data_IF_928982422116
#
_entry.id   IF_928982422116
#
_cell.length_a   1.000
_cell.length_b   1.000
_cell.length_c   1.000
_cell.angle_alpha   90.00
_cell.angle_beta   90.00
_cell.angle_gamma   90.00
#
_symmetry.space_group_name_H-M   'P 1'
#
loop_
_entity.id
_entity.type
_entity.pdbx_description
1 polymer ?
#
# COMPACT_ATOMS: atom_id res chain seq x y z
N UNK A 1 26.18 0.43 -8.30
CA UNK A 1 26.91 1.91 -9.34
C UNK A 1 25.54 1.60 -10.33
N UNK A 2 24.32 2.22 -10.87
CA UNK A 2 23.53 3.07 -11.86
C UNK A 2 23.15 4.09 -11.33
N UNK A 3 23.53 5.10 -11.34
CA UNK A 3 23.28 6.43 -11.57
C UNK A 3 22.32 6.76 -12.47
N UNK A 4 21.30 6.11 -13.08
CA UNK A 4 20.24 6.59 -13.58
C UNK A 4 20.07 7.90 -13.89
N UNK A 5 20.37 8.87 -14.94
CA UNK A 5 19.60 9.70 -14.70
C UNK A 5 18.01 10.11 -14.56
N UNK A 6 17.67 9.21 -13.93
CA UNK A 6 15.81 9.11 -13.82
C UNK A 6 15.55 8.94 -12.49
N UNK A 7 16.52 8.90 -11.70
CA UNK A 7 16.79 9.21 -10.09
C UNK A 7 17.08 10.39 -10.03
N UNK A 8 15.89 11.32 -8.80
CA UNK A 8 16.76 12.47 -8.43
C UNK A 8 16.78 12.65 -7.03
N UNK A 9 17.50 13.03 -6.30
CA UNK A 9 17.44 13.28 -4.43
C UNK A 9 17.04 14.38 -4.68
N UNK A 10 14.94 14.38 -3.66
CA UNK A 10 14.07 15.21 -3.40
C UNK A 10 14.52 15.55 -1.79
N UNK A 11 14.97 14.66 -1.09
CA UNK A 11 15.40 15.46 0.70
C UNK A 11 16.24 14.13 0.92
N UNK A 12 16.32 14.40 2.51
CA UNK A 12 16.98 13.30 2.93
C UNK A 12 18.47 13.57 3.63
N UNK A 13 19.39 12.92 4.76
CA UNK A 13 20.41 13.03 5.10
C UNK A 13 21.27 13.59 3.84
N UNK A 14 21.31 12.50 2.54
CA UNK A 14 22.29 12.66 1.59
C UNK A 14 22.34 14.17 0.69
N UNK A 15 20.74 14.81 1.12
CA UNK A 15 20.70 15.99 0.19
C UNK A 15 21.54 17.23 0.53
N UNK A 16 22.21 17.97 -0.37
CA UNK A 16 22.71 18.57 -0.36
C UNK A 16 22.71 20.33 -1.24
N UNK A 17 22.42 21.15 -1.03
CA UNK A 17 22.57 22.38 -1.42
C UNK A 17 23.03 23.57 -1.17
N UNK A 18 23.12 24.73 -2.10
CA UNK A 18 24.02 25.85 -1.08
C UNK A 18 22.92 26.89 -0.52
N UNK A 19 21.89 26.30 -0.03
CA UNK A 19 21.27 27.09 1.10
C UNK A 19 20.66 26.67 1.96
N UNK A 20 20.78 27.86 3.48
CA UNK A 20 19.64 27.01 4.37
C UNK A 20 18.61 26.91 4.13
N UNK A 21 18.43 25.91 5.13
CA UNK A 21 16.51 25.37 5.13
C UNK A 21 15.72 26.74 4.79
N UNK A 22 15.84 27.62 5.28
CA UNK A 22 15.29 28.96 5.64
C UNK A 22 14.85 29.96 3.92
N UNK A 23 16.12 29.87 3.62
CA UNK A 23 16.44 30.25 1.83
C UNK A 23 15.61 29.59 1.12
N UNK A 24 16.02 28.39 0.81
CA UNK A 24 15.19 27.30 0.06
C UNK A 24 13.26 27.53 0.31
N UNK A 25 12.81 27.58 1.21
CA UNK A 25 11.59 27.30 2.04
C UNK A 25 11.27 28.96 1.28
N UNK A 26 12.43 30.21 1.40
CA UNK A 26 11.80 31.47 0.99
C UNK A 26 11.29 31.72 -0.77
N UNK A 27 12.77 31.07 -1.41
CA UNK A 27 12.77 30.96 -2.66
C UNK A 27 12.24 29.88 -3.53
N UNK A 28 11.21 29.16 -2.94
CA UNK A 28 10.52 28.48 -3.92
C UNK A 28 9.50 29.20 -4.46
N UNK A 29 9.12 28.91 -5.52
CA UNK A 29 8.29 29.58 -6.73
C UNK A 29 6.44 29.80 -6.31
N UNK A 30 6.31 29.08 -5.19
CA UNK A 30 4.67 29.04 -5.18
C UNK A 30 4.17 28.47 -4.00
N UNK A 31 3.51 28.90 -3.50
CA UNK A 31 2.73 28.16 -2.00
C UNK A 31 2.86 29.55 -1.38
N UNK A 32 1.70 29.77 -0.02
CA UNK A 32 2.19 30.68 0.70
C UNK A 32 2.82 30.47 1.90
N UNK A 33 2.43 31.26 2.79
CA UNK A 33 3.09 31.06 4.19
C UNK A 33 3.42 29.65 5.46
N UNK A 34 1.93 29.06 4.73
CA UNK A 34 1.69 28.13 5.55
C UNK A 34 2.32 26.77 4.51
N UNK A 35 2.72 26.87 3.19
CA UNK A 35 3.39 26.05 2.45
C UNK A 35 4.60 25.81 2.79
N UNK A 36 5.09 27.48 2.47
CA UNK A 36 6.61 27.85 3.23
C UNK A 36 7.45 26.73 4.78
N UNK A 37 6.13 27.33 5.56
CA UNK A 37 6.79 27.19 6.81
C UNK A 37 6.50 25.23 6.91
N UNK A 38 5.46 24.40 6.22
CA UNK A 38 5.46 23.33 6.05
C UNK A 38 6.42 22.43 5.28
N UNK A 39 7.20 23.17 4.41
CA UNK A 39 8.43 22.88 3.61
C UNK A 39 9.23 22.45 4.28
N UNK A 40 9.93 24.21 4.87
CA UNK A 40 10.83 24.41 5.72
C UNK A 40 11.10 23.06 7.04
N UNK A 41 9.85 22.69 7.66
CA UNK A 41 9.84 21.30 8.53
C UNK A 41 9.97 20.57 8.29
N UNK A 42 9.24 20.05 7.19
CA UNK A 42 9.67 18.73 6.22
C UNK A 42 11.03 18.83 5.76
N UNK A 43 11.36 19.71 5.39
CA UNK A 43 13.15 19.29 4.96
C UNK A 43 13.96 19.53 5.91
N UNK A 44 13.66 19.70 6.71
CA UNK A 44 14.56 19.40 8.60
C UNK A 44 14.58 18.30 8.80
N UNK A 45 12.99 17.93 9.26
CA UNK A 45 12.31 16.51 9.57
C UNK A 45 13.35 15.42 8.71
N UNK A 46 12.78 15.49 7.06
CA UNK A 46 13.57 14.70 6.39
C UNK A 46 15.28 14.46 6.74
N UNK A 47 16.07 15.22 6.56
CA UNK A 47 17.55 15.13 6.62
C UNK A 47 17.59 14.70 7.66
N UNK A 48 17.15 14.31 8.77
CA UNK A 48 17.42 13.78 10.05
C UNK A 48 16.84 12.37 10.06
N UNK A 49 15.58 12.42 9.20
CA UNK A 49 15.01 10.66 9.95
C UNK A 49 15.04 10.03 8.69
N UNK A 50 15.22 10.31 7.39
CA UNK A 50 15.39 9.52 6.17
C UNK A 50 16.57 9.98 5.57
N UNK A 51 17.21 8.80 5.21
CA UNK A 51 18.82 8.53 4.56
C UNK A 51 18.62 9.67 3.21
N UNK A 52 17.68 8.93 2.29
CA UNK A 52 17.50 9.77 0.88
C UNK A 52 15.95 9.66 0.52
N UNK A 53 15.18 10.84 0.46
CA UNK A 53 13.74 10.55 -0.50
C UNK A 53 14.00 10.72 -1.83
N UNK A 54 13.77 9.95 -2.60
CA UNK A 54 14.25 9.94 -4.10
C UNK A 54 13.11 10.11 -4.94
N UNK A 55 12.81 10.33 -6.41
CA UNK A 55 12.09 9.68 -6.98
C UNK A 55 12.28 9.42 -8.64
N UNK A 56 11.82 8.86 -9.44
CA UNK A 56 11.84 8.77 -10.79
C UNK A 56 11.24 9.90 -11.71
N UNK A 57 12.29 10.45 -12.04
CA UNK A 57 11.62 12.16 -12.58
C UNK A 57 11.25 12.05 -13.97
N UNK A 58 12.09 10.61 -14.50
CA UNK A 58 11.68 10.34 -16.44
C UNK A 58 9.90 10.29 -16.17
N UNK A 59 9.45 9.13 -15.09
CA UNK A 59 7.89 9.04 -15.17
C UNK A 59 7.41 9.76 -14.46
N UNK A 60 7.60 10.60 -13.81
CA UNK A 60 6.61 12.31 -13.34
C UNK A 60 6.83 13.28 -14.86
N UNK A 61 7.79 13.07 -16.05
CA UNK A 61 7.85 14.29 -17.17
C UNK A 61 6.88 12.80 -17.81
N UNK A 62 7.46 11.75 -18.62
CA UNK A 62 6.36 10.85 -19.15
C UNK A 62 4.86 10.83 -18.55
N UNK A 63 4.37 11.07 -17.32
CA UNK A 63 2.80 11.27 -16.76
C UNK A 63 2.79 12.34 -17.25
N UNK A 64 3.43 13.46 -17.23
CA UNK A 64 2.60 14.63 -17.38
C UNK A 64 2.81 14.88 -18.77
N UNK A 65 3.43 14.79 -19.74
CA UNK A 65 3.50 14.83 -20.93
C UNK A 65 2.27 14.08 -21.63
N UNK A 66 1.54 13.39 -20.77
CA UNK A 66 0.02 12.52 -21.22
C UNK A 66 -1.17 13.91 -20.68
N UNK A 67 -1.14 15.04 -19.91
CA UNK A 67 -1.52 15.32 -19.33
C UNK A 67 -2.57 16.65 -20.39
N UNK A 68 -3.46 16.53 -20.96
CA UNK A 68 -3.99 17.39 -22.29
C UNK A 68 -4.58 18.83 -21.27
N UNK A 69 -4.48 19.63 -22.52
CA UNK A 69 -5.31 21.10 -22.10
C UNK A 69 -6.53 20.94 -21.71
N UNK A 70 -6.43 21.64 -20.44
CA UNK A 70 -8.20 21.41 -19.82
C UNK A 70 -8.30 20.31 -18.97
N UNK A 71 -7.69 19.42 -18.62
CA UNK A 71 -7.57 18.65 -17.66
C UNK A 71 -7.37 18.96 -16.41
N UNK A 72 -8.43 18.86 -15.45
CA UNK A 72 -7.95 18.61 -14.08
C UNK A 72 -6.89 17.46 -13.87
N UNK A 73 -5.70 17.79 -13.16
CA UNK A 73 -5.19 16.92 -12.98
C UNK A 73 -5.07 16.07 -11.12
N UNK A 74 -5.18 15.52 -11.56
CA UNK A 74 -5.21 14.10 -9.77
C UNK A 74 -4.32 13.35 -9.29
N UNK A 75 -3.36 13.77 -7.89
CA UNK A 75 -2.94 12.84 -7.62
C UNK A 75 -3.17 12.08 -6.66
N UNK A 76 -2.54 10.55 -7.43
CA UNK A 76 -3.50 9.88 -7.06
C UNK A 76 -2.60 8.38 -6.27
N UNK A 77 -2.12 8.79 -4.72
CA UNK A 77 -1.13 8.13 -4.26
C UNK A 77 -1.31 7.08 -3.18
N UNK A 78 -0.48 6.04 -3.46
CA UNK A 78 -0.86 4.91 -2.19
C UNK A 78 -0.74 5.32 -0.72
N UNK A 79 -1.73 4.73 0.14
CA UNK A 79 -1.70 5.04 1.40
C UNK A 79 -1.48 4.23 2.20
N UNK A 80 0.34 3.84 2.55
CA UNK A 80 1.12 3.46 3.86
C UNK A 80 1.38 4.45 5.15
N UNK A 81 1.60 5.23 4.73
CA UNK A 81 2.06 6.12 5.85
C UNK A 81 1.16 7.72 6.13
N UNK A 82 1.40 8.22 7.05
CA UNK A 82 1.22 9.56 7.44
C UNK A 82 1.79 10.71 6.86
N UNK A 83 3.02 10.26 6.15
CA UNK A 83 4.02 11.08 5.42
C UNK A 83 3.88 11.31 4.14
N UNK A 84 2.56 10.24 3.09
CA UNK A 84 2.30 10.36 2.02
C UNK A 84 1.77 11.40 1.60
N UNK A 85 0.78 12.25 2.19
CA UNK A 85 0.06 13.56 2.17
C UNK A 85 1.04 14.90 1.80
N UNK A 86 2.23 14.60 2.44
CA UNK A 86 2.95 15.93 2.42
C UNK A 86 4.14 15.46 1.88
N UNK A 87 4.65 14.13 1.42
CA UNK A 87 5.42 14.22 0.27
C UNK A 87 5.44 14.21 -1.24
N UNK A 88 3.91 14.12 -1.40
CA UNK A 88 3.70 14.61 -2.81
C UNK A 88 3.70 16.21 -3.14
N UNK A 89 2.92 16.88 -2.11
CA UNK A 89 2.84 18.29 -2.05
C UNK A 89 4.55 18.86 -1.81
N UNK A 90 5.44 17.94 -1.13
CA UNK A 90 6.84 18.80 -1.03
C UNK A 90 7.28 18.38 -2.41
N UNK A 91 7.44 16.94 -3.10
CA UNK A 91 7.83 17.18 -4.62
C UNK A 91 7.55 18.17 -5.30
N UNK A 92 6.27 18.36 -5.22
CA UNK A 92 5.50 19.82 -6.50
C UNK A 92 5.89 21.25 -5.73
N UNK A 93 6.52 21.24 -4.37
CA UNK A 93 7.00 22.44 -4.06
C UNK A 93 8.58 22.36 -4.28
N UNK A 94 9.43 21.26 -4.42
CA UNK A 94 10.87 21.12 -4.38
C UNK A 94 11.22 21.30 -5.56
N UNK A 95 10.23 20.59 -6.47
CA UNK A 95 11.04 21.09 -7.71
C UNK A 95 9.21 21.15 -8.68
N UNK A 96 8.92 22.62 -8.87
CA UNK A 96 8.17 23.22 -9.76
C UNK A 96 8.53 22.98 -10.95
N UNK A 97 9.44 22.79 -11.71
CA UNK A 97 10.04 22.27 -13.07
C UNK A 97 9.29 21.02 -13.69
N UNK A 98 8.93 20.53 -12.70
CA UNK A 98 7.45 19.20 -13.13
C UNK A 98 6.33 19.62 -13.60
N UNK A 99 6.17 21.22 -13.13
CA UNK A 99 4.60 21.49 -13.88
C UNK A 99 3.75 20.99 -13.12
N UNK A 100 3.40 20.49 -12.22
CA UNK A 100 2.58 19.88 -11.33
C UNK A 100 2.45 21.03 -10.35
N UNK A 101 1.26 21.55 -9.95
CA UNK A 101 0.73 22.55 -9.05
C UNK A 101 0.68 21.61 -7.78
N UNK A 102 1.11 22.41 -6.42
CA UNK A 102 1.07 22.20 -5.31
C UNK A 102 -0.66 21.63 -5.05
N UNK A 103 -0.86 19.97 -4.43
CA UNK A 103 -2.38 20.01 -4.25
C UNK A 103 -3.32 20.12 -3.78
N UNK A 104 -4.49 20.43 -3.82
CA UNK A 104 -5.68 20.24 -2.45
C UNK A 104 -5.59 19.05 -1.83
N UNK A 105 -5.26 18.60 -0.49
CA UNK A 105 -5.68 17.66 -0.02
C UNK A 105 -6.61 17.13 0.69
N UNK A 106 -7.54 16.11 0.09
CA UNK A 106 -8.66 15.16 0.43
C UNK A 106 -8.26 14.82 1.92
N UNK A 107 -8.39 15.37 3.28
CA UNK A 107 -8.01 14.98 4.70
C UNK A 107 -9.39 14.33 5.48
N UNK A 108 -9.08 13.84 6.20
CA UNK A 108 -10.26 13.00 7.25
C UNK A 108 -10.69 14.56 8.07
N UNK A 109 -12.16 14.76 7.85
CA UNK A 109 -12.71 15.45 8.93
C UNK A 109 -12.39 15.76 10.45
N UNK A 110 -11.83 14.45 11.09
CA UNK A 110 -11.29 14.11 12.90
C UNK A 110 -9.92 15.27 12.68
N UNK A 111 -9.11 14.92 11.68
CA UNK A 111 -7.82 16.06 11.80
C UNK A 111 -8.11 17.45 11.58
N UNK A 112 -9.64 17.89 10.67
CA UNK A 112 -9.75 19.11 10.87
C UNK A 112 -10.05 19.91 11.93
N UNK A 113 -10.50 18.70 13.56
CA UNK A 113 -11.17 19.26 14.17
C UNK A 113 -10.18 19.16 15.45
N UNK A 114 -8.58 19.09 15.08
CA UNK A 114 -7.65 19.40 15.78
C UNK A 114 -7.00 20.65 15.85
N UNK A 115 -7.43 21.68 16.78
CA UNK A 115 -7.13 22.75 17.09
C UNK A 115 -5.23 23.45 16.73
N UNK A 116 -5.08 24.57 16.20
CA UNK A 116 -4.26 24.78 15.42
C UNK A 116 -3.41 23.93 13.82
N UNK A 117 -3.33 22.67 14.30
CA UNK A 117 -3.15 22.09 13.41
C UNK A 117 -4.18 21.63 12.15
N UNK A 118 -5.76 21.89 12.28
CA UNK A 118 -6.93 21.96 11.18
C UNK A 118 -6.71 22.59 10.48
N UNK A 119 -6.62 23.62 11.09
CA UNK A 119 -6.19 25.05 10.76
C UNK A 119 -4.94 25.40 9.69
N UNK A 120 -4.05 25.05 10.12
CA UNK A 120 -2.45 25.11 9.01
C UNK A 120 -2.55 24.47 8.27
N UNK A 121 -3.33 23.02 8.09
CA UNK A 121 -3.56 22.15 7.19
C UNK A 121 -4.35 22.97 6.24
N UNK A 122 -5.51 23.74 6.54
CA UNK A 122 -6.73 24.07 5.64
C UNK A 122 -5.52 25.20 5.18
N UNK A 123 -4.69 25.78 5.78
CA UNK A 123 -3.89 27.40 4.66
C UNK A 123 -2.91 26.42 4.18
N UNK A 124 -2.59 25.18 4.11
CA UNK A 124 -1.27 24.54 3.67
C UNK A 124 -2.55 23.33 2.62
N UNK A 125 -3.61 23.88 2.18
CA UNK A 125 -4.34 23.80 1.07
C UNK A 125 -5.44 22.17 1.45
N UNK A 126 -5.28 21.69 2.66
CA UNK A 126 -6.41 20.62 2.96
C UNK A 126 -7.99 21.42 3.17
N UNK A 127 -8.79 19.61 2.46
CA UNK A 127 -9.74 20.52 2.48
C UNK A 127 -10.67 18.92 2.92
N UNK A 128 -11.78 18.91 4.11
CA UNK A 128 -11.59 17.68 4.70
C UNK A 128 -13.31 17.28 4.12
N UNK A 129 -13.25 15.99 4.59
CA UNK A 129 -14.30 14.52 4.36
C UNK A 129 -15.05 14.08 5.48
N UNK A 130 -15.98 13.84 5.32
CA UNK A 130 -16.85 13.59 6.39
C UNK A 130 -17.22 11.99 5.77
N UNK A 131 -16.47 10.74 6.30
CA UNK A 131 -16.29 9.18 6.48
C UNK A 131 -17.73 8.65 6.95
N UNK A 132 -18.43 8.15 6.15
CA UNK A 132 -18.81 6.56 6.96
C UNK A 132 -20.51 7.05 6.60
N UNK A 133 -21.23 8.20 6.11
CA UNK A 133 -22.57 8.68 5.74
C UNK A 133 -23.23 7.79 4.78
N UNK A 134 -22.42 7.50 3.87
CA UNK A 134 -23.15 6.37 2.85
C UNK A 134 -23.87 7.40 1.70
N UNK A 135 -24.17 8.77 1.93
CA UNK A 135 -24.63 9.63 1.24
C UNK A 135 -23.60 10.47 0.88
N UNK A 136 -23.82 11.44 -0.54
CA UNK A 136 -23.41 12.57 -1.24
C UNK A 136 -23.55 13.74 0.18
N UNK A 137 -22.06 14.24 0.34
CA UNK A 137 -21.75 15.11 1.55
C UNK A 137 -22.17 16.23 0.23
N UNK A 138 -23.15 17.35 0.68
CA UNK A 138 -23.45 18.21 -0.29
C UNK A 138 -21.74 19.54 -0.49
N UNK A 139 -22.02 19.65 0.84
CA UNK A 139 -20.46 20.19 1.05
C UNK A 139 -19.43 19.82 0.25
N UNK A 140 -18.71 18.86 0.63
CA UNK A 140 -18.08 18.28 -0.19
C UNK A 140 -17.99 18.31 -2.06
N UNK A 141 -19.25 17.90 -2.29
CA UNK A 141 -19.39 18.31 -3.63
C UNK A 141 -19.69 20.07 -4.09
N UNK A 142 -19.75 21.14 -3.44
CA UNK A 142 -19.86 22.31 -4.00
C UNK A 142 -18.15 22.47 -3.27
N UNK A 143 -17.56 22.17 -2.34
CA UNK A 143 -15.97 22.29 -2.36
C UNK A 143 -14.98 22.22 -3.75
N UNK A 144 -15.44 20.71 -4.13
CA UNK A 144 -14.91 20.31 -4.90
C UNK A 144 -15.33 20.76 -6.66
N UNK A 145 -16.63 21.07 -6.66
CA UNK A 145 -16.97 22.48 -8.25
C UNK A 145 -16.23 23.32 -8.06
N UNK A 146 -15.84 23.67 -7.09
CA UNK A 146 -15.01 25.25 -6.48
C UNK A 146 -13.41 25.09 -6.82
N UNK A 147 -12.95 23.68 -6.24
CA UNK A 147 -11.79 23.48 -6.99
C UNK A 147 -10.90 23.37 -8.33
N UNK A 148 -12.05 22.62 -8.71
CA UNK A 148 -12.48 21.69 -10.35
C UNK A 148 -12.46 23.43 -11.42
N UNK A 149 -13.43 24.23 -10.61
CA UNK A 149 -13.68 25.44 -11.08
C UNK A 149 -12.28 26.14 -11.43
N UNK A 150 -11.79 26.37 -10.44
CA UNK A 150 -10.49 27.39 -10.60
C UNK A 150 -8.88 26.48 -10.93
N UNK A 151 -8.81 25.21 -11.64
CA UNK A 151 -8.01 24.54 -12.29
C UNK A 151 -7.20 24.17 -11.36
N UNK A 152 -7.03 23.80 -9.78
CA UNK A 152 -6.39 23.51 -8.89
C UNK A 152 -6.02 21.86 -8.86
N UNK A 153 -4.79 21.64 -8.77
CA UNK A 153 -4.61 20.12 -8.34
C UNK A 153 -5.40 19.52 -7.66
N UNK A 154 -5.41 18.11 -7.31
CA UNK A 154 -6.00 17.53 -6.15
C UNK A 154 -5.36 16.28 -5.95
N UNK A 155 -4.84 15.98 -4.61
CA UNK A 155 -4.57 14.41 -4.23
C UNK A 155 -5.74 13.85 -3.30
N UNK A 156 -5.93 12.91 -4.09
CA UNK A 156 -6.65 11.26 -3.45
C UNK A 156 -6.35 10.26 -3.19
N UNK A 157 -6.13 9.89 -1.77
CA UNK A 157 -6.02 8.19 -1.78
C UNK A 157 -7.53 7.66 -2.52
N UNK A 158 -6.97 6.75 -3.40
CA UNK A 158 -8.41 5.50 -3.81
C UNK A 158 -8.70 4.57 -3.02
N UNK A 159 -7.33 4.06 -2.04
CA UNK A 159 -8.21 3.34 -1.37
C UNK A 159 -8.64 3.76 -0.26
N UNK A 160 -8.72 4.88 -0.01
CA UNK A 160 -9.54 4.90 0.90
C UNK A 160 -9.31 5.71 2.61
N UNK A 161 -8.25 4.83 2.93
CA UNK A 161 -7.88 4.59 4.30
C UNK A 161 -5.92 4.22 4.01
N UNK A 162 -5.23 4.40 5.38
CA UNK A 162 -4.25 3.80 4.79
C UNK A 162 -3.97 1.89 4.98
N UNK A 163 -3.26 1.37 3.81
CA UNK A 163 -3.20 -0.09 4.24
C UNK A 163 -2.28 -0.67 5.34
N UNK A 164 -2.65 -1.18 6.39
CA UNK A 164 -2.52 -1.48 7.57
C UNK A 164 -1.27 -2.67 7.05
N UNK A 165 -1.36 -3.37 6.29
CA UNK A 165 -0.49 -4.46 5.55
C UNK A 165 0.64 -4.40 4.58
N UNK A 166 0.12 -2.67 3.85
CA UNK A 166 1.26 -2.18 2.56
C UNK A 166 0.23 -3.06 1.33
N UNK A 167 -0.95 -4.35 1.58
CA UNK A 167 -0.88 -4.83 0.39
C UNK A 167 -2.00 -3.64 -0.02
N UNK A 168 -2.08 -3.32 -1.99
CA UNK A 168 -3.28 -2.67 -2.28
C UNK A 168 -4.67 -3.36 -1.92
N UNK A 169 -5.33 -1.97 -1.68
CA UNK A 169 -6.58 -1.96 -0.75
C UNK A 169 -8.19 -1.70 -1.95
N UNK A 170 -8.86 -2.52 -1.78
CA UNK A 170 -10.15 -2.12 -2.68
C UNK A 170 -10.21 -0.91 -3.24
N UNK A 171 -10.65 -0.06 -3.82
CA UNK A 171 -10.75 1.32 -4.34
C UNK A 171 -12.66 1.93 -3.83
N UNK A 172 -12.12 2.90 -3.46
CA UNK A 172 -12.77 3.81 -2.60
C UNK A 172 -13.43 4.50 -3.97
N UNK A 173 -14.68 4.34 -4.60
CA UNK A 173 -15.18 5.51 -5.32
C UNK A 173 -15.86 6.59 -5.66
N UNK A 174 -16.28 6.97 -4.36
CA UNK A 174 -16.97 8.19 -4.14
C UNK A 174 -16.04 9.33 -4.32
N UNK A 175 -15.10 9.33 -4.28
CA UNK A 175 -14.80 10.91 -4.72
C UNK A 175 -14.46 11.29 -5.90
N UNK A 176 -14.18 9.80 -6.62
CA UNK A 176 -14.28 9.71 -8.52
C UNK A 176 -15.57 10.33 -8.93
N UNK A 177 -16.88 9.92 -8.22
CA UNK A 177 -17.89 9.86 -8.47
C UNK A 177 -18.25 11.35 -8.12
N UNK A 178 -17.56 12.08 -7.09
CA UNK A 178 -17.45 13.22 -6.87
C UNK A 178 -17.25 14.32 -8.03
N UNK A 179 -16.21 13.72 -8.42
CA UNK A 179 -15.23 14.13 -9.57
C UNK A 179 -15.89 14.30 -10.75
N UNK A 180 -16.34 13.19 -10.94
CA UNK A 180 -17.48 12.79 -12.05
C UNK A 180 -18.59 13.66 -12.82
N UNK A 181 -19.06 13.74 -11.21
CA UNK A 181 -20.21 14.69 -11.41
C UNK A 181 -20.15 16.33 -11.55
N UNK A 182 -18.60 16.72 -11.59
CA UNK A 182 -18.17 18.08 -12.31
C UNK A 182 -18.38 18.46 -14.00
N UNK A 183 -18.15 17.17 -14.47
CA UNK A 183 -18.30 17.20 -15.88
C UNK A 183 -16.81 17.54 -16.71
N UNK A 184 -16.44 17.84 -15.57
CA UNK A 184 -14.87 18.17 -15.96
C UNK A 184 -13.60 17.52 -16.04
N UNK A 185 -13.25 16.79 -17.51
CA UNK A 185 -12.53 15.68 -17.60
C UNK A 185 -11.15 15.82 -16.88
N UNK A 186 -10.56 14.60 -16.38
CA UNK A 186 -9.70 14.84 -15.19
C UNK A 186 -8.65 13.68 -15.60
N UNK A 187 -7.11 13.66 -15.08
CA UNK A 187 -6.09 12.64 -15.56
C UNK A 187 -5.93 12.44 -14.30
N UNK A 188 -5.80 11.21 -13.52
CA UNK A 188 -5.13 10.49 -12.40
C UNK A 188 -3.66 10.62 -13.04
N UNK A 189 -3.22 10.87 -12.07
CA UNK A 189 -1.14 10.28 -11.97
C UNK A 189 -1.56 9.14 -10.93
N UNK A 190 -1.12 8.19 -10.95
CA UNK A 190 -0.76 6.94 -9.96
C UNK A 190 0.72 7.27 -9.27
N UNK A 191 0.46 7.56 -8.03
CA UNK A 191 1.99 7.48 -7.43
C UNK A 191 2.17 6.92 -6.51
N UNK A 192 3.05 5.54 -6.88
CA UNK A 192 3.73 4.56 -5.71
C UNK A 192 4.41 5.66 -5.15
N UNK A 193 4.16 5.38 -3.48
CA UNK A 193 5.90 5.39 -2.74
C UNK A 193 5.84 4.57 -1.73
N UNK A 194 7.70 4.51 -1.85
CA UNK A 194 8.12 2.82 -1.33
C UNK A 194 8.60 3.47 -0.08
N UNK A 195 8.45 2.52 0.77
CA UNK A 195 9.54 3.06 2.28
C UNK A 195 10.16 1.99 2.12
N UNK A 196 11.44 1.82 2.82
CA UNK A 196 12.04 0.92 3.62
C UNK A 196 11.27 0.35 4.94
N UNK A 197 10.81 1.65 5.70
CA UNK A 197 10.63 1.65 6.90
C UNK A 197 9.46 2.71 7.05
N UNK A 198 8.46 2.42 7.95
CA UNK A 198 7.52 3.51 8.09
C UNK A 198 7.03 3.61 9.50
N UNK A 199 7.15 5.37 9.43
CA UNK A 199 7.20 4.99 11.35
C UNK A 199 6.26 4.56 12.02
N UNK A 200 5.34 4.20 11.56
CA UNK A 200 4.22 3.85 11.91
C UNK A 200 4.09 2.51 12.18
N UNK A 201 5.09 1.35 11.85
CA UNK A 201 5.17 0.36 11.73
C UNK A 201 4.46 -0.51 13.16
N UNK A 202 4.99 0.40 14.28
CA UNK A 202 5.21 -0.67 15.46
C UNK A 202 3.50 -0.73 15.71
N UNK A 203 2.59 0.71 15.53
CA UNK A 203 1.33 0.69 15.20
C UNK A 203 0.19 0.04 14.91
N UNK A 204 0.93 0.03 13.17
CA UNK A 204 0.52 -0.95 12.27
C UNK A 204 0.40 -2.63 12.71
N UNK A 205 1.13 -2.79 13.26
CA UNK A 205 1.85 -4.55 14.17
C UNK A 205 0.72 -4.29 15.25
N UNK A 206 0.78 -3.49 15.73
CA UNK A 206 -0.34 -3.72 17.24
C UNK A 206 -1.97 -3.66 16.37
N UNK A 207 -2.31 -2.61 15.86
CA UNK A 207 -3.56 -2.73 14.88
C UNK A 207 -3.70 -4.40 14.19
N UNK A 208 -2.80 -5.00 13.66
CA UNK A 208 -2.97 -5.87 12.68
C UNK A 208 -2.68 -7.34 13.71
N UNK A 209 -2.71 -7.08 14.81
CA UNK A 209 -2.31 -8.07 16.01
C UNK A 209 -3.87 -7.95 17.19
N UNK A 210 -4.88 -7.20 16.15
CA UNK A 210 -6.37 -7.21 16.82
C UNK A 210 -6.38 -5.94 18.04
N UNK A 211 -4.83 -5.34 17.88
CA UNK A 211 -5.10 -4.16 19.14
C UNK A 211 -6.30 -3.04 18.62
N UNK A 212 -6.38 -2.15 19.39
CA UNK A 212 -7.39 -1.04 18.91
C UNK A 212 -6.87 -0.24 18.12
N UNK A 213 -7.64 0.35 17.11
CA UNK A 213 -7.08 1.67 16.19
C UNK A 213 -7.06 2.86 17.28
N UNK A 214 -5.48 3.13 16.76
CA UNK A 214 -4.98 4.46 17.15
C UNK A 214 -5.67 5.47 16.67
N UNK A 215 -6.38 6.71 17.05
CA UNK A 215 -7.25 7.53 16.16
C UNK A 215 -6.16 8.37 15.99
N UNK A 216 -6.13 9.21 15.19
CA UNK A 216 -5.45 10.26 15.02
C UNK A 216 -5.37 11.95 16.07
N UNK A 217 -4.54 11.16 16.76
CA UNK A 217 -5.18 12.08 17.94
C UNK A 217 -3.68 13.21 17.85
N UNK A 218 -3.85 14.63 18.31
CA UNK A 218 -2.74 15.41 18.52
C UNK A 218 -1.25 14.73 18.96
N UNK A 219 -1.58 14.21 20.09
CA UNK A 219 -0.08 14.40 20.87
C UNK A 219 0.66 13.23 20.21
N UNK A 220 0.48 11.88 19.83
CA UNK A 220 1.21 10.64 18.79
C UNK A 220 1.69 11.56 17.42
N UNK A 221 1.12 12.35 16.55
CA UNK A 221 1.74 13.14 15.66
C UNK A 221 2.62 14.42 15.83
N UNK A 222 2.59 15.01 16.99
CA UNK A 222 3.37 15.68 17.28
C UNK A 222 4.72 15.12 17.69
N UNK A 223 4.80 14.08 18.96
CA UNK A 223 5.15 12.92 19.33
C UNK A 223 6.14 12.14 17.84
N UNK A 224 5.87 12.41 16.95
CA UNK A 224 6.07 11.08 16.06
C UNK A 224 6.97 12.45 14.93
N UNK A 225 6.43 13.51 14.88
CA UNK A 225 7.53 15.01 13.81
C UNK A 225 8.42 15.17 14.59
N UNK A 226 8.37 14.69 16.46
CA UNK A 226 9.55 15.41 16.89
C UNK A 226 10.47 14.68 17.07
N UNK A 227 10.31 13.33 16.56
CA UNK A 227 11.05 12.26 16.81
C UNK A 227 11.41 11.95 15.91
N UNK A 228 11.15 12.16 14.74
CA UNK A 228 11.43 12.63 13.33
C UNK A 228 12.68 13.50 13.03
N UNK A 229 11.92 14.64 13.75
CA UNK A 229 13.28 15.41 13.67
C UNK A 229 14.12 15.46 14.54
N UNK A 230 14.43 14.63 15.71
CA UNK A 230 15.20 14.43 16.35
C UNK A 230 15.90 13.04 15.84
N UNK A 231 15.59 12.74 14.57
CA UNK A 231 16.47 11.06 13.74
C UNK A 231 16.51 10.24 15.12
N UNK A 232 15.35 9.72 16.03
CA UNK A 232 15.21 8.77 16.45
C UNK A 232 14.23 7.43 15.64
N UNK A 233 13.71 8.10 14.55
CA UNK A 233 13.42 7.36 13.45
C UNK A 233 14.20 7.21 12.18
N UNK A 234 14.82 5.66 12.08
CA UNK A 234 15.46 5.80 11.02
C UNK A 234 14.70 5.45 9.71
N UNK A 235 14.03 5.78 8.60
CA UNK A 235 13.02 5.56 7.67
C UNK A 235 13.61 5.12 6.43
N UNK A 236 14.79 5.01 6.68
CA UNK A 236 16.00 4.46 5.71
C UNK A 236 15.47 5.43 4.19
N UNK A 237 15.54 5.08 2.90
CA UNK A 237 15.07 5.27 1.56
C UNK A 237 13.81 5.28 1.49
N UNK A 238 13.02 6.36 1.01
CA UNK A 238 11.80 6.50 0.22
C UNK A 238 11.94 6.86 -1.11
N UNK A 239 11.18 6.34 -1.66
CA UNK A 239 11.15 6.17 -3.54
C UNK A 239 10.11 6.18 -3.99
N UNK A 240 9.78 7.47 -5.01
CA UNK A 240 8.31 7.75 -5.58
C UNK A 240 8.20 7.60 -6.86
N UNK A 241 7.49 6.45 -7.53
CA UNK A 241 7.22 6.92 -8.95
C UNK A 241 6.38 6.97 -9.61
N UNK A 242 6.15 7.37 -10.77
CA UNK A 242 4.53 7.66 -11.35
C UNK A 242 4.43 6.76 -12.01
N UNK A 243 3.13 6.42 -11.69
CA UNK A 243 2.67 5.26 -12.73
C UNK A 243 1.77 5.91 -14.31
N UNK A 244 1.38 5.05 -14.94
CA UNK A 244 0.70 5.28 -16.07
C UNK A 244 -0.43 6.38 -15.55
N UNK A 245 -0.41 7.30 -16.42
CA UNK A 245 -1.97 8.13 -16.14
C UNK A 245 -2.92 7.72 -16.46
N UNK A 246 -4.26 7.73 -15.79
CA UNK A 246 -5.69 6.82 -16.10
C UNK A 246 -6.23 8.32 -15.77
N UNK A 247 -6.98 7.93 -17.55
CA UNK A 247 -7.88 9.29 -18.09
C UNK A 247 -9.16 8.92 -17.10
N UNK A 248 -10.21 9.68 -16.88
CA UNK A 248 -11.20 9.74 -16.79
C UNK A 248 -12.18 11.14 -17.32
N UNK A 249 -13.60 10.79 -18.39
CA UNK A 249 -14.06 11.79 -18.74
C UNK A 249 -15.60 11.80 -18.08
N UNK A 250 -16.45 12.59 -18.31
CA UNK A 250 -17.97 12.42 -17.95
C UNK A 250 -18.71 11.09 -17.97
N UNK A 251 -18.43 10.25 -18.77
CA UNK A 251 -19.43 8.88 -19.34
C UNK A 251 -18.21 8.11 -18.58
N UNK A 252 -17.25 7.93 -18.08
CA UNK A 252 -16.20 6.96 -17.64
C UNK A 252 -16.52 6.00 -16.56
N UNK A 253 -16.78 5.17 -16.85
CA UNK A 253 -16.98 4.06 -15.76
C UNK A 253 -15.90 4.03 -14.62
N UNK A 254 -16.58 4.78 -13.34
CA UNK A 254 -15.74 4.85 -12.44
C UNK A 254 -14.99 3.83 -11.59
N UNK A 255 -15.86 2.67 -12.01
CA UNK A 255 -15.50 1.53 -11.08
C UNK A 255 -14.18 1.00 -12.18
N UNK A 256 -14.32 0.77 -13.71
CA UNK A 256 -12.88 0.71 -14.28
C UNK A 256 -12.12 1.68 -14.20
N UNK A 257 -12.14 2.71 -14.35
CA UNK A 257 -11.03 3.68 -13.77
C UNK A 257 -10.03 3.40 -12.37
N UNK A 258 -11.18 3.46 -11.23
CA UNK A 258 -10.35 3.24 -10.00
C UNK A 258 -9.67 1.44 -9.79
N UNK A 259 -10.15 0.82 -11.16
CA UNK A 259 -9.10 -0.26 -11.13
C UNK A 259 -8.05 -0.01 -11.73
N UNK A 260 -8.38 0.53 -12.78
CA UNK A 260 -6.70 1.00 -13.81
C UNK A 260 -5.48 1.71 -13.21
N UNK A 261 -6.53 2.54 -12.07
CA UNK A 261 -5.16 3.48 -11.48
C UNK A 261 -4.93 2.41 -10.16
N UNK A 262 -5.57 1.64 -9.63
CA UNK A 262 -4.53 0.57 -8.40
C UNK A 262 -4.16 -0.43 -9.21
N UNK A 263 -4.07 -0.85 -10.47
CA UNK A 263 -3.31 -1.72 -11.44
C UNK A 263 -2.27 -0.90 -11.67
N UNK A 264 -2.03 0.43 -11.60
CA UNK A 264 -0.78 1.10 -12.40
C UNK A 264 -0.15 1.05 -11.21
N UNK A 265 -1.18 1.59 -9.88
CA UNK A 265 0.29 1.91 -8.52
C UNK A 265 0.68 0.52 -8.47
N UNK A 266 0.10 -0.68 -8.22
CA UNK A 266 0.98 -1.79 -8.22
C UNK A 266 1.53 -2.32 -8.95
N UNK A 267 1.60 -1.79 -10.70
CA UNK A 267 2.55 -1.95 -11.07
C UNK A 267 4.12 -1.05 -11.11
N UNK A 268 3.75 -0.36 -10.32
CA UNK A 268 4.62 1.17 -10.11
C UNK A 268 5.63 0.74 -8.89
N UNK A 269 4.93 -0.22 -7.55
CA UNK A 269 5.79 -0.54 -6.71
C UNK A 269 7.31 -1.09 -6.62
N UNK A 270 7.82 -0.36 -6.30
CA UNK A 270 9.08 -0.81 -5.61
C UNK A 270 9.34 -1.65 -4.35
N UNK A 271 10.39 -2.86 -4.65
CA UNK A 271 10.76 -3.66 -3.60
C UNK A 271 12.29 -2.84 -3.10
N UNK A 272 12.75 -3.09 -1.83
CA UNK A 272 13.63 -2.75 -1.51
C UNK A 272 14.78 -3.18 -0.75
N UNK A 273 15.67 -3.52 -1.46
CA UNK A 273 16.64 -4.82 -0.75
C UNK A 273 16.93 -4.73 1.03
N UNK A 274 16.41 -3.80 1.69
CA UNK A 274 15.66 -4.43 3.09
C UNK A 274 15.19 -4.98 3.66
N UNK A 275 13.58 -4.91 2.26
CA UNK A 275 12.59 -5.98 2.41
C UNK A 275 12.79 -7.14 2.00
N UNK A 276 13.69 -7.61 0.91
CA UNK A 276 14.21 -9.13 0.60
C UNK A 276 14.95 -9.93 2.10
N UNK A 277 15.83 -8.63 2.37
CA UNK A 277 17.15 -9.15 3.34
C UNK A 277 16.16 -9.61 4.57
N UNK A 278 14.81 -8.65 4.93
CA UNK A 278 13.96 -8.96 6.12
C UNK A 278 13.38 -10.33 5.69
N UNK A 279 12.95 -10.34 4.46
CA UNK A 279 12.47 -11.76 3.92
C UNK A 279 13.37 -13.39 3.97
N UNK A 280 14.47 -13.17 3.46
CA UNK A 280 15.29 -14.14 3.40
C UNK A 280 15.74 -14.65 5.24
N UNK A 281 15.59 -13.40 5.71
CA UNK A 281 16.12 -13.74 7.36
C UNK A 281 15.01 -14.53 8.06
N UNK A 282 13.24 -14.21 7.88
CA UNK A 282 12.73 -14.89 8.34
C UNK A 282 12.34 -16.09 8.09
N UNK A 283 12.75 -16.72 6.77
CA UNK A 283 12.46 -17.60 6.25
C UNK A 283 13.95 -18.82 5.22
N UNK A 284 14.83 -19.02 6.34
CA UNK A 284 16.17 -19.42 5.89
C UNK A 284 16.12 -20.49 5.12
N UNK A 285 14.94 -21.12 5.28
CA UNK A 285 14.92 -22.42 4.26
C UNK A 285 14.42 -22.18 3.08
N UNK A 286 14.53 -21.00 2.32
CA UNK A 286 14.13 -20.79 1.04
C UNK A 286 15.51 -20.80 0.57
N UNK A 287 15.86 -21.83 -0.28
CA UNK A 287 17.37 -21.89 -1.39
C UNK A 287 17.47 -20.82 -1.94
N UNK A 288 17.04 -19.72 -1.56
CA UNK A 288 17.17 -18.59 -2.22
C UNK A 288 18.32 -17.63 -1.60
N UNK A 289 19.32 -16.21 -2.28
CA UNK A 289 20.30 -15.68 -1.91
C UNK A 289 19.65 -14.17 -2.39
N UNK A 290 19.91 -13.50 -1.87
CA UNK A 290 19.11 -12.23 -2.32
C UNK A 290 19.64 -11.41 -3.91
N UNK A 291 20.79 -11.95 -4.32
CA UNK A 291 20.83 -11.72 -5.85
C UNK A 291 19.96 -12.61 -7.00
N UNK A 292 19.53 -13.93 -6.24
CA UNK A 292 18.75 -14.83 -7.10
C UNK A 292 17.19 -13.99 -6.83
N UNK A 293 16.79 -13.75 -5.85
CA UNK A 293 15.43 -12.93 -5.25
C UNK A 293 15.18 -11.81 -6.44
N UNK A 294 16.54 -11.11 -6.03
CA UNK A 294 16.35 -10.03 -6.93
C UNK A 294 16.25 -9.97 -8.51
N UNK A 295 16.77 -11.32 -9.30
CA UNK A 295 16.98 -11.31 -10.59
C UNK A 295 15.39 -11.67 -11.00
N UNK A 296 14.83 -13.06 -9.97
CA UNK A 296 13.54 -13.74 -10.31
C UNK A 296 12.75 -11.83 -10.17
N UNK A 297 12.69 -11.14 -9.17
CA UNK A 297 11.57 -9.94 -9.34
C UNK A 297 11.90 -9.55 -10.67
N UNK A 298 13.25 -9.07 -10.85
CA UNK A 298 13.51 -8.25 -12.24
C UNK A 298 12.85 -8.58 -13.45
N UNK A 299 12.77 -10.08 -13.18
CA UNK A 299 12.31 -10.89 -14.34
C UNK A 299 11.06 -10.88 -14.51
N UNK A 300 10.00 -10.81 -13.58
CA UNK A 300 8.60 -10.51 -13.22
C UNK A 300 7.96 -8.84 -13.77
N UNK A 301 9.26 -8.11 -13.78
CA UNK A 301 8.73 -6.93 -14.10
C UNK A 301 8.93 -6.04 -12.75
N UNK A 302 9.61 -6.52 -11.91
CA UNK A 302 9.47 -5.75 -11.08
C UNK A 302 10.40 -5.13 -10.59
N UNK A 303 10.79 -3.94 -9.94
CA UNK A 303 11.66 -2.75 -9.58
C UNK A 303 12.81 -3.07 -7.98
N UNK A 304 13.74 -3.48 -7.75
CA UNK A 304 14.35 -3.67 -7.12
C UNK A 304 15.46 -2.24 -6.37
N UNK A 305 15.03 -1.69 -5.78
CA UNK A 305 15.85 -1.18 -5.31
C UNK A 305 16.96 -0.58 -4.03
N UNK A 306 18.10 -0.31 -3.97
CA UNK A 306 19.38 -0.53 -3.39
C UNK A 306 18.48 0.44 -1.64
N UNK A 307 18.59 -0.49 -0.73
CA UNK A 307 18.32 0.29 0.75
C UNK A 307 19.77 0.71 1.19
N UNK A 308 20.04 1.44 1.90
CA UNK A 308 20.67 1.69 2.96
C UNK A 308 21.12 0.94 4.38
N UNK A 309 19.61 0.25 4.29
CA UNK A 309 19.30 -0.23 5.67
C UNK A 309 19.81 -1.95 5.73
N UNK A 310 21.01 -2.24 6.32
CA UNK A 310 21.33 -3.73 5.85
C UNK A 310 20.92 -4.73 7.11
N UNK A 311 20.64 -3.59 8.18
CA UNK A 311 20.42 -4.34 9.64
C UNK A 311 18.95 -4.98 9.69
N UNK A 312 18.72 -6.38 9.95
CA UNK A 312 17.29 -6.63 9.88
C UNK A 312 16.78 -7.81 10.95
N UNK A 313 17.94 -7.81 11.72
CA UNK A 313 17.92 -8.32 12.96
C UNK A 313 16.68 -8.22 14.10
N UNK A 314 15.94 -6.76 13.56
CA UNK A 314 15.10 -6.42 15.07
C UNK A 314 13.54 -7.29 14.30
N UNK A 315 13.69 -7.04 12.95
CA UNK A 315 11.83 -7.07 12.25
C UNK A 315 11.55 -8.47 12.72
N UNK A 316 10.45 -8.16 13.24
CA UNK A 316 9.58 -9.17 13.18
C UNK A 316 9.17 -9.80 12.17
N UNK A 317 8.56 -11.04 12.42
CA UNK A 317 7.36 -11.68 11.64
C UNK A 317 6.50 -11.30 10.96
N UNK A 318 5.30 -10.19 11.64
CA UNK A 318 4.52 -9.29 11.67
C UNK A 318 5.23 -8.37 10.40
N UNK A 319 6.28 -7.85 11.27
CA UNK A 319 6.84 -6.52 10.70
C UNK A 319 7.59 -7.04 9.04
N UNK A 320 8.02 -8.21 8.78
CA UNK A 320 8.22 -8.69 7.55
C UNK A 320 7.18 -9.07 6.53
N UNK A 321 5.89 -9.19 7.22
CA UNK A 321 4.76 -9.71 6.54
C UNK A 321 4.12 -8.78 5.38
N UNK A 322 4.17 -7.52 6.78
CA UNK A 322 3.75 -6.30 6.14
C UNK A 322 4.88 -5.32 4.89
N UNK A 323 6.22 -6.06 4.97
CA UNK A 323 7.42 -5.49 3.62
C UNK A 323 6.90 -6.36 2.35
N UNK A 324 6.70 -7.75 2.56
CA UNK A 324 6.31 -8.50 1.90
C UNK A 324 5.14 -8.23 1.03
N UNK A 325 4.01 -8.24 1.50
CA UNK A 325 2.52 -7.54 0.91
C UNK A 325 3.24 -6.55 0.07
N UNK A 326 4.22 -5.71 -0.27
CA UNK A 326 4.62 -4.81 -1.71
C UNK A 326 5.30 -5.28 -2.56
N UNK A 327 5.54 -6.32 -2.40
CA UNK A 327 6.07 -7.11 -3.57
C UNK A 327 5.54 -9.07 -4.25
N UNK A 328 4.80 -9.62 -3.20
CA UNK A 328 4.42 -10.48 -3.47
C UNK A 328 3.47 -11.06 -4.75
N UNK A 329 2.68 -9.36 -5.10
CA UNK A 329 2.01 -10.05 -6.11
C UNK A 329 2.42 -10.03 -7.53
N UNK A 330 3.97 -9.84 -7.46
CA UNK A 330 4.88 -10.39 -8.47
C UNK A 330 4.88 -12.04 -9.22
N UNK A 331 4.70 -12.28 -7.65
CA UNK A 331 4.30 -13.94 -8.05
C UNK A 331 3.09 -14.69 -8.05
N UNK A 332 2.01 -13.72 -8.55
CA UNK A 332 0.34 -14.59 -8.61
C UNK A 332 0.48 -15.32 -9.90
N UNK A 333 1.12 -15.12 -10.67
CA UNK A 333 0.98 -16.00 -11.95
C UNK A 333 1.64 -17.08 -11.51
N UNK A 334 2.66 -17.41 -10.76
CA UNK A 334 3.68 -18.60 -10.03
C UNK A 334 2.92 -19.47 -9.07
N UNK A 335 1.88 -18.37 -8.10
CA UNK A 335 0.87 -19.13 -7.21
C UNK A 335 0.00 -19.91 -8.13
N UNK A 336 -0.31 -19.11 -9.19
CA UNK A 336 -1.72 -20.31 -10.16
C UNK A 336 -1.44 -21.35 -10.53
N UNK A 337 0.06 -21.08 -11.13
CA UNK A 337 0.71 -22.49 -11.71
C UNK A 337 0.61 -23.57 -10.50
N UNK A 338 1.50 -22.85 -9.35
CA UNK A 338 1.59 -23.82 -8.22
C UNK A 338 0.08 -24.59 -7.94
N UNK A 339 -1.02 -23.57 -7.44
CA UNK A 339 -1.90 -24.30 -6.62
C UNK A 339 -2.97 -24.88 -7.43
N UNK A 340 -2.95 -24.69 -9.04
CA UNK A 340 -3.93 -24.76 -10.39
C UNK A 340 -5.47 -23.83 -9.89
N UNK A 341 -6.53 -24.99 -9.54
CA UNK A 341 -7.71 -24.29 -9.37
C UNK A 341 -8.13 -23.97 -7.98
N UNK A 342 -7.10 -24.12 -6.79
CA UNK A 342 -7.10 -24.31 -5.20
C UNK A 342 -7.58 -22.53 -4.88
N UNK A 343 -9.06 -22.89 -4.34
CA UNK A 343 -10.05 -21.56 -4.05
C UNK A 343 -9.46 -20.56 -3.51
N UNK A 344 -8.54 -21.30 -2.31
CA UNK A 344 -8.08 -19.37 -1.81
C UNK A 344 -6.91 -19.17 -2.30
N UNK A 345 -5.96 -19.51 -3.41
CA UNK A 345 -5.33 -18.92 -4.13
C UNK A 345 -6.37 -18.05 -5.38
N UNK A 346 -7.04 -18.75 -5.91
CA UNK A 346 -8.12 -17.65 -6.81
C UNK A 346 -8.68 -16.69 -6.64
N UNK A 347 -8.92 -17.02 -5.14
CA UNK A 347 -9.93 -16.11 -4.21
C UNK A 347 -8.65 -14.80 -3.87
N UNK A 348 -7.93 -15.18 -3.48
CA UNK A 348 -6.54 -13.77 -2.95
C UNK A 348 -5.79 -13.43 -4.33
N UNK A 349 -5.68 -13.84 -5.83
CA UNK A 349 -5.29 -13.04 -6.29
C UNK A 349 -6.53 -12.56 -6.72
N UNK A 350 -7.55 -13.03 -7.17
CA UNK A 350 -9.06 -12.55 -7.44
C UNK A 350 -9.12 -10.79 -6.45
N UNK A 351 -9.06 -11.51 -5.53
CA UNK A 351 -8.72 -9.83 -4.32
C UNK A 351 -7.52 -8.84 -4.85
N UNK A 352 -6.52 -9.23 -4.96
CA UNK A 352 -5.08 -8.67 -4.45
C UNK A 352 -4.66 -8.07 -5.99
N UNK A 353 -4.52 -8.45 -7.01
CA UNK A 353 -4.47 -8.31 -8.47
C UNK A 353 -5.29 -7.51 -8.96
N UNK A 354 -4.70 -6.31 -9.56
CA UNK A 354 -5.82 -5.14 -10.38
C UNK A 354 -4.74 -5.64 -11.50
N UNK A 355 -3.59 -5.63 -12.11
CA UNK A 355 -2.61 -5.83 -13.08
C UNK A 355 -3.09 -7.18 -13.50
N UNK A 356 -4.45 -6.82 -15.24
CA UNK A 356 -4.58 -8.06 -15.39
C UNK A 356 -3.40 -9.29 -16.46
N UNK A 357 -2.28 -8.84 -16.63
CA UNK A 357 -1.74 -9.97 -16.90
C UNK A 357 -0.96 -10.90 -15.68
N UNK A 358 -0.98 -10.34 -14.34
CA UNK A 358 -0.52 -10.84 -13.34
C UNK A 358 -1.39 -11.51 -12.77
N UNK A 359 -2.78 -11.92 -13.32
CA UNK A 359 -3.47 -13.14 -13.08
C UNK A 359 -3.15 -14.25 -14.06
N UNK A 360 -2.85 -14.06 -15.28
CA UNK A 360 -2.49 -14.92 -15.81
C UNK A 360 -1.62 -16.66 -15.03
N UNK A 361 -2.06 -17.48 -15.72
CA UNK A 361 -0.99 -18.91 -15.17
C UNK A 361 0.35 -18.72 -15.92
N UNK A 362 1.09 -18.67 -15.00
CA UNK A 362 2.54 -18.57 -15.67
C UNK A 362 2.67 -20.19 -16.63
N UNK A 363 3.21 -19.92 -17.34
CA UNK A 363 3.71 -20.74 -18.51
C UNK A 363 4.15 -22.06 -17.90
N UNK A 364 5.28 -22.11 -17.10
CA UNK A 364 6.06 -22.90 -16.56
C UNK A 364 5.31 -23.39 -14.87
N UNK A 365 5.68 -24.55 -15.75
CA UNK A 365 5.71 -25.12 -13.74
C UNK A 365 6.44 -25.24 -12.66
N UNK A 366 5.98 -24.78 -11.46
CA UNK A 366 7.40 -24.47 -10.23
C UNK A 366 8.30 -25.48 -10.14
N UNK A 367 9.34 -24.90 -10.43
CA UNK A 367 10.30 -25.79 -9.78
C UNK A 367 10.43 -26.10 -8.16
N UNK A 368 11.25 -26.95 -7.41
CA UNK A 368 11.11 -27.33 -6.50
C UNK A 368 11.52 -26.03 -5.13
N UNK A 369 12.44 -25.34 -6.17
CA UNK A 369 13.70 -23.71 -5.49
C UNK A 369 11.93 -22.45 -5.52
N UNK A 370 11.36 -22.34 -6.13
CA UNK A 370 10.27 -21.74 -6.89
C UNK A 370 9.16 -22.20 -5.80
N UNK A 371 8.66 -23.32 -5.56
CA UNK A 371 7.52 -23.51 -4.78
C UNK A 371 7.90 -23.49 -3.56
N UNK A 372 9.37 -23.64 -2.85
CA UNK A 372 9.72 -23.05 -1.69
C UNK A 372 10.22 -21.70 -1.64
N UNK A 373 9.86 -21.33 -2.44
CA UNK A 373 9.74 -19.67 -2.29
C UNK A 373 8.26 -19.11 -2.27
N UNK A 374 7.43 -19.82 -2.57
CA UNK A 374 5.97 -19.56 -3.01
C UNK A 374 5.47 -19.92 -1.58
N UNK A 375 5.55 -21.33 -1.22
CA UNK A 375 5.25 -21.50 0.07
C UNK A 375 5.66 -20.21 1.22
N UNK A 376 6.90 -20.19 1.60
CA UNK A 376 7.53 -19.09 2.28
C UNK A 376 6.77 -17.83 1.81
N UNK A 377 6.17 -17.52 0.69
CA UNK A 377 5.67 -15.87 0.59
C UNK A 377 3.83 -16.46 1.22
N UNK A 378 3.28 -17.35 0.66
CA UNK A 378 1.56 -17.40 1.03
C UNK A 378 1.34 -18.13 2.17
N UNK A 379 2.56 -18.65 2.89
CA UNK A 379 2.53 -19.55 4.31
C UNK A 379 1.29 -18.85 5.04
N UNK A 380 1.40 -17.41 5.53
CA UNK A 380 0.03 -16.99 6.19
C UNK A 380 -1.34 -17.41 5.31
N UNK A 381 -1.71 -17.26 3.98
CA UNK A 381 -2.69 -18.00 3.87
C UNK A 381 -3.09 -19.27 4.45
N UNK A 382 -2.36 -20.13 3.79
CA UNK A 382 -2.27 -21.82 4.39
C UNK A 382 -2.71 -21.49 5.69
N UNK A 383 -1.63 -20.81 6.91
CA UNK A 383 -1.81 -21.01 8.74
C UNK A 383 -3.17 -20.18 8.70
N UNK A 384 -4.01 -19.08 7.98
CA UNK A 384 -5.06 -18.91 8.60
C UNK A 384 -6.26 -18.82 8.28
N UNK A 385 -6.21 -20.27 7.27
CA UNK A 385 -7.58 -20.65 6.43
C UNK A 385 -7.65 -22.35 7.06
N UNK A 386 -6.30 -22.73 7.61
CA UNK A 386 -6.24 -23.81 8.18
C UNK A 386 -6.97 -23.69 9.57
N UNK A 387 -6.42 -22.33 10.34
CA UNK A 387 -6.94 -22.14 11.58
C UNK A 387 -8.45 -21.91 11.73
N UNK A 388 -8.95 -21.23 10.57
CA UNK A 388 -10.27 -20.95 10.57
C UNK A 388 -11.31 -21.96 10.25
N UNK A 389 -10.81 -23.24 9.48
CA UNK A 389 -11.62 -24.41 9.65
C UNK A 389 -11.57 -25.26 10.48
N UNK A 390 -10.40 -25.55 11.29
CA UNK A 390 -10.25 -25.56 12.58
C UNK A 390 -11.19 -25.47 13.45
N UNK A 391 -11.39 -24.39 13.96
CA UNK A 391 -12.40 -23.36 14.28
C UNK A 391 -13.98 -23.58 14.09
N UNK A 392 -14.19 -23.67 13.01
CA UNK A 392 -15.24 -24.10 12.05
C UNK A 392 -15.70 -25.31 12.95
N UNK A 393 -14.99 -26.38 12.38
CA UNK A 393 -15.38 -28.21 12.91
C UNK A 393 -15.38 -28.31 14.21
N UNK A 394 -14.90 -27.47 15.13
CA UNK A 394 -14.56 -28.17 16.68
C UNK A 394 -15.54 -26.68 16.87
N UNK A 395 -16.25 -25.87 16.95
CA UNK A 395 -17.24 -24.61 17.43
C UNK A 395 -18.46 -25.24 16.62
N UNK A 396 -18.43 -25.67 15.67
CA UNK A 396 -19.74 -25.68 14.60
C UNK A 396 -20.44 -23.90 14.57
N UNK A 397 -19.70 -23.34 14.75
CA UNK A 397 -19.79 -21.46 14.26
C UNK A 397 -18.64 -21.35 14.48
N UNK A 398 -18.28 -19.78 14.33
CA UNK A 398 -17.26 -18.90 14.46
C UNK A 398 -17.81 -17.71 15.60
N UNK A 399 -17.49 -18.04 16.82
CA UNK A 399 -17.70 -16.81 18.10
C UNK A 399 -17.40 -16.19 18.03
N UNK A 400 -17.18 -15.04 17.11
CA UNK A 400 -16.17 -13.71 17.13
C UNK A 400 -16.88 -12.70 16.33
N UNK A 401 -17.00 -11.85 16.78
CA UNK A 401 -17.54 -10.25 16.13
C UNK A 401 -17.30 -9.49 14.94
N UNK A 402 -15.74 -10.28 14.77
CA UNK A 402 -15.15 -9.95 13.10
C UNK A 402 -13.63 -9.93 13.56
N UNK A 403 -12.65 -9.78 12.25
CA UNK A 403 -11.77 -10.71 11.94
C UNK A 403 -10.65 -9.82 13.29
N UNK A 404 -10.95 -8.96 14.08
CA UNK A 404 -9.64 -8.20 14.88
C UNK A 404 -9.93 -8.90 15.96
N UNK A 405 -11.24 -9.49 16.50
CA UNK A 405 -11.35 -10.57 18.01
C UNK A 405 -11.11 -11.69 17.47
N UNK A 406 -11.08 -12.06 16.30
CA UNK A 406 -10.40 -13.50 16.19
C UNK A 406 -8.73 -13.51 16.07
N UNK A 407 -7.98 -12.33 15.45
CA UNK A 407 -6.29 -12.48 15.75
C UNK A 407 -6.23 -11.98 16.73
N UNK A 408 -6.86 -11.55 17.66
CA UNK A 408 -6.39 -11.30 19.07
C UNK A 408 -6.09 -12.92 19.50
N UNK A 409 -7.42 -13.41 19.48
CA UNK A 409 -7.43 -15.19 20.32
C UNK A 409 -5.89 -16.32 19.41
N UNK A 410 -5.53 -15.86 17.90
CA UNK A 410 -5.03 -16.79 17.26
C UNK A 410 -4.40 -15.61 16.59
N UNK A 411 -3.03 -14.61 17.70
CA UNK A 411 -1.71 -14.48 17.05
C UNK A 411 -0.92 -14.35 15.94
N UNK A 412 -0.92 -15.86 15.37
CA UNK A 412 -0.22 -16.14 14.21
C UNK A 412 -0.95 -15.98 13.38
N UNK A 413 -2.22 -16.18 12.88
CA UNK A 413 -2.80 -15.11 11.84
C UNK A 413 -2.72 -13.61 11.55
N UNK A 414 -2.94 -13.52 10.48
CA UNK A 414 -2.70 -12.00 9.43
C UNK A 414 -4.01 -11.23 9.66
N UNK A 415 -4.26 -10.47 10.31
CA UNK A 415 -5.96 -9.91 9.68
C UNK A 415 -6.13 -9.67 8.37
N UNK A 416 -5.35 -9.10 7.51
CA UNK A 416 -6.14 -8.93 6.06
C UNK A 416 -6.37 -10.19 5.41
N UNK A 417 -5.48 -11.34 6.09
CA UNK A 417 -6.07 -12.64 5.75
C UNK A 417 -7.08 -12.76 6.07
N UNK A 418 -7.56 -12.98 7.76
CA UNK A 418 -8.74 -13.02 7.97
C UNK A 418 -10.17 -12.30 7.28
N UNK A 419 -9.58 -11.32 7.23
CA UNK A 419 -10.59 -10.24 6.99
C UNK A 419 -11.06 -10.44 5.30
N UNK A 420 -10.26 -11.14 4.22
CA UNK A 420 -10.93 -11.64 3.21
C UNK A 420 -11.69 -13.13 3.13
N UNK A 421 -10.52 -13.71 4.25
CA UNK A 421 -11.47 -15.31 4.27
C UNK A 421 -12.74 -14.97 4.58
N UNK A 422 -12.85 -14.23 5.62
CA UNK A 422 -14.31 -14.06 6.35
C UNK A 422 -15.19 -13.61 5.16
N UNK A 423 -14.90 -12.66 4.45
CA UNK A 423 -15.88 -12.00 3.43
C UNK A 423 -16.09 -12.83 2.17
N UNK A 424 -15.22 -13.88 2.20
CA UNK A 424 -15.78 -14.99 0.92
C UNK A 424 -16.01 -16.13 1.65
N UNK A 425 -16.54 -16.20 2.80
CA UNK A 425 -16.99 -17.31 3.82
C UNK A 425 -18.09 -17.16 3.61
N UNK A 426 -18.47 -15.45 4.04
CA UNK A 426 -19.66 -15.20 3.75
C UNK A 426 -20.59 -14.73 2.43
N UNK A 427 -19.45 -14.71 1.42
CA UNK A 427 -20.24 -14.59 -0.09
C UNK A 427 -20.42 -15.78 -0.72
N UNK A 428 -19.80 -16.98 -0.44
CA UNK A 428 -20.08 -18.34 -0.59
C UNK A 428 -21.33 -19.12 0.34
N UNK A 429 -21.52 -18.32 1.42
CA UNK A 429 -22.86 -18.50 2.19
C UNK A 429 -22.07 -19.81 3.00
N UNK A 430 -21.04 -19.66 3.28
CA UNK A 430 -20.22 -20.99 4.05
C UNK A 430 -20.73 -20.17 5.71
N UNK A 431 -21.05 -18.91 6.04
CA UNK A 431 -20.69 -18.13 7.19
C UNK A 431 -21.76 -17.17 6.91
N UNK A 432 -22.66 -17.20 7.97
CA UNK A 432 -23.94 -15.88 7.76
C UNK A 432 -23.71 -14.88 8.99
N UNK A 433 -23.46 -13.82 8.54
CA UNK A 433 -23.15 -12.48 9.62
C UNK A 433 -24.11 -12.64 10.71
N UNK A 434 -24.79 -13.08 11.64
CA UNK A 434 -25.57 -12.49 12.92
C UNK A 434 -24.64 -11.36 13.46
N UNK A 435 -25.89 -10.60 13.60
CA UNK A 435 -25.81 -9.03 13.46
C UNK A 435 -26.14 -9.36 15.51
N UNK A 436 -26.71 -9.75 15.79
CA UNK A 436 -27.72 -9.81 17.20
C UNK A 436 -26.46 -10.22 18.45
N UNK A 437 -26.26 -11.35 18.07
CA UNK A 437 -25.03 -12.19 18.79
C UNK A 437 -23.24 -11.52 18.46
N UNK A 438 -23.28 -10.72 17.66
CA UNK A 438 -22.36 -10.49 16.64
C UNK A 438 -20.97 -12.00 16.86
N UNK A 439 -21.59 -12.56 16.04
CA UNK A 439 -20.92 -13.96 15.58
C UNK A 439 -20.77 -14.06 14.16
N UNK A 440 -20.59 -14.84 13.74
CA UNK A 440 -20.94 -15.70 11.90
C UNK A 440 -21.68 -17.21 12.73
N UNK A 441 -22.96 -17.72 11.76
CA UNK A 441 -23.35 -18.46 12.25
C UNK A 441 -23.16 -19.63 10.62
N UNK A 442 -23.39 -20.62 10.97
CA UNK A 442 -22.92 -21.63 9.76
C UNK A 442 -24.32 -21.23 9.04
N UNK A 443 -24.07 -21.66 7.17
CA UNK A 443 -24.54 -21.70 6.32
C UNK A 443 -25.66 -23.06 6.03
N UNK A 444 -25.89 -23.00 5.56
CA UNK A 444 -26.93 -24.82 4.97
C UNK A 444 -25.72 -25.46 4.67
N UNK A 445 -25.02 -25.51 3.60
CA UNK A 445 -24.08 -26.56 2.84
C UNK A 445 -22.67 -25.97 3.58
N UNK A 446 -22.42 -25.82 4.94
CA UNK A 446 -20.95 -25.20 5.25
C UNK A 446 -19.89 -26.29 5.01
N UNK A 447 -20.38 -27.41 5.17
CA UNK A 447 -19.46 -29.06 5.08
C UNK A 447 -18.78 -29.11 3.93
N UNK A 448 -19.65 -29.21 2.90
CA UNK A 448 -19.52 -29.72 1.58
C UNK A 448 -18.01 -28.64 1.41
N UNK A 449 -18.54 -27.04 1.30
CA UNK A 449 -18.19 -26.09 0.99
C UNK A 449 -16.51 -26.17 1.56
N UNK A 450 -16.95 -26.04 3.32
CA UNK A 450 -15.41 -26.14 4.24
C UNK A 450 -14.51 -27.15 3.27
N UNK A 451 -15.08 -28.53 2.82
CA UNK A 451 -13.75 -29.09 2.84
C UNK A 451 -12.64 -28.66 1.59
N UNK A 452 -13.37 -27.75 0.76
CA UNK A 452 -12.49 -27.15 -0.63
C UNK A 452 -11.28 -26.30 -0.12
N UNK A 453 -11.61 -26.01 1.12
CA UNK A 453 -10.78 -24.79 1.79
C UNK A 453 -9.74 -25.44 2.73
N UNK A 454 -9.81 -27.01 3.49
CA UNK A 454 -9.17 -27.43 3.98
C UNK A 454 -7.89 -28.30 2.94
N UNK A 455 -8.62 -28.66 2.15
CA UNK A 455 -7.44 -29.42 0.74
C UNK A 455 -5.61 -28.56 1.31
N UNK A 456 -4.70 -29.01 0.67
CA UNK A 456 -3.62 -28.51 0.65
C UNK A 456 -3.74 -27.46 -0.28
N UNK A 457 -3.44 -26.53 -0.11
CA UNK A 457 -2.71 -25.29 -1.48
C UNK A 457 -1.59 -25.57 -2.57
N UNK A 458 -0.85 -26.31 -1.79
CA UNK A 458 0.40 -27.00 -2.43
C UNK A 458 -0.34 -28.37 -3.30
N UNK A 459 0.44 -28.28 -4.03
CA UNK A 459 -0.47 -29.70 -4.93
C UNK A 459 1.41 -31.00 -4.14
N UNK A 460 1.15 -32.22 -3.91
CA UNK A 460 2.49 -32.70 -3.32
C UNK A 460 3.21 -33.28 -4.42
N UNK A 461 4.51 -32.41 -4.52
CA UNK A 461 5.13 -32.88 -6.12
C UNK A 461 5.71 -34.16 -5.43
N UNK A 462 5.29 -35.40 -6.56
CA UNK A 462 6.55 -36.82 -5.90
C UNK A 462 7.61 -36.18 -5.37
N UNK A 463 8.33 -36.99 -4.45
CA UNK A 463 9.32 -36.62 -3.85
C UNK A 463 10.33 -36.98 -5.02
N UNK A 464 11.58 -35.65 -4.51
CA UNK A 464 12.67 -35.40 -5.65
C UNK A 464 13.39 -36.72 -5.24
N UNK A 465 13.96 -37.73 -6.46
CA UNK A 465 14.95 -38.42 -5.97
C UNK A 465 15.94 -37.99 -5.76
N UNK A 466 16.21 -39.09 -4.38
CA UNK A 466 17.49 -38.51 -3.13
C UNK A 466 18.95 -38.37 -4.07
N UNK A 467 19.26 -37.31 -3.61
CA UNK A 467 20.42 -37.00 -4.49
C UNK A 467 21.61 -38.09 -4.36
N UNK A 468 22.10 -38.47 -5.77
CA UNK A 468 23.19 -39.52 -5.46
C UNK A 468 24.52 -39.15 -4.96
N UNK A 469 25.26 -39.67 -3.98
CA UNK A 469 25.90 -39.90 -3.15
C UNK A 469 27.27 -39.71 -4.54
N UNK A 470 28.19 -38.30 -4.55
CA UNK A 470 29.17 -38.69 -5.69
C UNK A 470 30.34 -39.95 -5.07
N UNK A 471 30.00 -40.81 -6.16
CA UNK A 471 31.40 -41.61 -5.99
C UNK A 471 32.47 -41.35 -6.05
N UNK A 472 33.09 -41.96 -4.59
CA UNK A 472 34.21 -41.77 -4.18
C UNK A 472 35.39 -42.28 -5.75
#
# INVERSE_FOLDING_TARGET
>A
MLQNNREVLLAGAEYTDAYTDLQWARRGPHGNWAIRLLGFTLRKAFRRGAHSITFDKTSFEQARDQIKPGQLVVLAPTHRSMMDFLVCSYLCFAHPELKISIPYIAADLQIGKLPFLGWLLQQAYAFYIKRGQGKADPELNARLQQLVAEGQTLEIFIEGTRSRSRLCMQPKRGLLRALQQTGVPCVLLPIAINYDRVPEEQAMVRELQGGPRIPAQMKPLLKWTLELIKGEVQIGRVHLICGEPVQMHSESDVHSVSREVMASLQASYSVSSYHLRAFLQQHPDVPWDLATLTAAIQQRGGTVIDSPLTQVAGVTRKTEYTLRCQWQHLFYPDLLAASGQHPIAQQHVGYHCFEADKRQVAPEAPDARLLALLQALYAPLTETYNTLCDVIEQQQSLPFANARAFVARYPQCFLPVVEEALACFCDKGLLVKNSESKSYDLGSDWQAQLAAYRAPLWQSQPAAPPLKSPRH
#
